data_IF_954046172558
#
_entry.id   IF_954046172558
#
_cell.length_a   1.000
_cell.length_b   1.000
_cell.length_c   1.000
_cell.angle_alpha   90.00
_cell.angle_beta   90.00
_cell.angle_gamma   90.00
#
_symmetry.space_group_name_H-M   'P 1'
#
loop_
_entity.id
_entity.type
_entity.pdbx_description
1 polymer ?
#
# COMPACT_ATOMS: atom_id res chain seq x y z
N UNK A 1 39.68 -19.22 -26.86
CA UNK A 1 39.00 -19.84 -25.49
C UNK A 1 37.54 -20.82 -26.31
N UNK A 2 37.39 -21.64 -24.44
CA UNK A 2 36.18 -22.49 -25.44
C UNK A 2 35.09 -21.52 -25.20
N UNK A 3 34.08 -21.85 -25.42
CA UNK A 3 32.42 -21.49 -25.60
C UNK A 3 32.09 -21.88 -24.01
N UNK A 4 32.30 -22.91 -23.46
CA UNK A 4 32.23 -23.19 -21.89
C UNK A 4 32.62 -21.88 -21.29
N UNK A 5 34.30 -21.83 -21.58
CA UNK A 5 35.19 -21.65 -20.33
C UNK A 5 34.23 -19.44 -20.72
N UNK A 6 33.98 -19.15 -21.63
CA UNK A 6 33.60 -18.39 -21.99
C UNK A 6 32.29 -17.88 -21.06
N UNK A 7 31.51 -18.51 -21.33
CA UNK A 7 29.94 -18.37 -20.87
C UNK A 7 30.52 -18.20 -18.92
N UNK A 8 31.50 -19.22 -18.28
CA UNK A 8 31.32 -19.52 -16.93
C UNK A 8 32.27 -18.48 -16.62
N UNK A 9 33.22 -17.08 -17.39
CA UNK A 9 33.86 -16.34 -17.23
C UNK A 9 32.90 -14.92 -17.10
N UNK A 10 32.04 -14.78 -17.96
CA UNK A 10 31.24 -13.74 -18.05
C UNK A 10 30.06 -13.87 -17.28
N UNK A 11 29.40 -15.09 -16.92
CA UNK A 11 28.46 -15.16 -16.02
C UNK A 11 28.53 -14.79 -14.58
N UNK A 12 30.29 -15.28 -14.19
CA UNK A 12 30.83 -14.92 -12.93
C UNK A 12 30.75 -13.39 -12.86
N UNK A 13 30.59 -12.64 -13.66
CA UNK A 13 30.88 -11.08 -13.41
C UNK A 13 29.21 -10.39 -13.01
N UNK A 14 28.02 -11.50 -13.48
CA UNK A 14 26.47 -11.31 -12.78
C UNK A 14 26.17 -11.35 -11.43
N UNK A 15 25.66 -10.34 -10.79
CA UNK A 15 25.37 -10.34 -9.56
C UNK A 15 24.08 -10.97 -9.36
N UNK A 16 23.27 -11.00 -10.29
CA UNK A 16 21.98 -10.97 -10.43
C UNK A 16 22.22 -12.52 -10.78
N UNK A 17 22.15 -13.74 -9.76
CA UNK A 17 22.38 -15.32 -10.15
C UNK A 17 21.60 -15.83 -10.63
N UNK A 18 20.12 -15.04 -10.35
CA UNK A 18 18.73 -15.99 -11.55
C UNK A 18 18.74 -15.33 -12.73
N UNK A 19 19.49 -14.09 -13.37
CA UNK A 19 19.37 -14.08 -14.67
C UNK A 19 20.58 -14.92 -15.05
N UNK A 20 21.46 -15.58 -14.68
CA UNK A 20 22.71 -16.11 -14.96
C UNK A 20 22.55 -17.29 -15.86
N UNK A 21 20.95 -18.30 -15.60
CA UNK A 21 21.19 -19.31 -16.69
C UNK A 21 20.04 -18.55 -18.08
N UNK A 22 19.58 -17.42 -17.77
CA UNK A 22 18.77 -16.76 -19.09
C UNK A 22 19.80 -16.03 -19.73
N UNK A 23 20.94 -15.40 -19.31
CA UNK A 23 21.40 -14.79 -19.84
C UNK A 23 22.56 -15.23 -20.71
N UNK A 24 23.29 -16.78 -19.61
CA UNK A 24 24.00 -17.59 -20.43
C UNK A 24 23.31 -18.23 -22.29
N UNK A 25 22.23 -18.89 -21.68
CA UNK A 25 21.41 -19.22 -22.74
C UNK A 25 20.95 -18.45 -24.01
N UNK A 26 20.94 -16.88 -23.71
CA UNK A 26 20.78 -15.94 -25.09
C UNK A 26 21.65 -15.98 -25.63
N UNK A 27 22.89 -15.84 -24.89
CA UNK A 27 24.07 -15.24 -25.13
C UNK A 27 24.87 -16.51 -26.28
N UNK A 28 24.59 -17.72 -25.57
CA UNK A 28 24.97 -19.32 -25.96
C UNK A 28 24.00 -19.48 -27.73
N UNK A 29 22.94 -19.01 -27.68
CA UNK A 29 22.27 -19.10 -28.78
C UNK A 29 22.43 -17.98 -29.68
N UNK A 30 23.32 -16.82 -29.26
CA UNK A 30 24.16 -16.11 -30.29
C UNK A 30 24.95 -16.28 -30.79
N UNK A 31 25.92 -16.78 -29.86
CA UNK A 31 26.88 -17.90 -30.33
C UNK A 31 26.65 -18.96 -31.56
N UNK A 32 26.00 -19.55 -31.22
CA UNK A 32 25.00 -20.69 -32.25
C UNK A 32 24.83 -19.81 -33.79
N UNK A 33 24.36 -18.97 -33.34
CA UNK A 33 23.90 -17.99 -34.60
C UNK A 33 24.44 -18.01 -35.53
N UNK A 34 25.94 -17.04 -35.08
CA UNK A 34 26.87 -16.69 -35.13
C UNK A 34 28.18 -17.53 -36.11
N UNK A 35 28.23 -19.24 -35.36
CA UNK A 35 28.84 -19.87 -36.07
C UNK A 35 28.12 -20.33 -37.05
N UNK A 36 26.89 -20.58 -37.13
CA UNK A 36 26.09 -20.94 -38.41
C UNK A 36 26.51 -20.26 -39.18
N UNK A 37 26.73 -18.31 -39.24
CA UNK A 37 26.76 -17.78 -40.22
C UNK A 37 28.38 -17.96 -40.76
N UNK A 38 29.53 -18.23 -39.75
CA UNK A 38 30.80 -18.68 -40.49
C UNK A 38 30.75 -20.25 -41.38
N UNK A 39 29.96 -20.66 -41.24
CA UNK A 39 30.32 -22.33 -41.45
C UNK A 39 28.88 -21.97 -42.65
N UNK A 40 28.68 -21.06 -42.80
CA UNK A 40 27.79 -20.64 -44.02
C UNK A 40 28.66 -19.81 -45.32
N UNK A 41 29.32 -19.09 -44.50
CA UNK A 41 30.75 -18.38 -45.22
C UNK A 41 32.06 -19.55 -45.94
N UNK A 42 32.06 -20.87 -45.43
CA UNK A 42 32.83 -21.91 -46.06
C UNK A 42 33.90 -22.47 -45.15
N UNK A 43 33.82 -22.04 -43.49
CA UNK A 43 34.90 -22.17 -42.11
C UNK A 43 35.07 -23.44 -41.89
N UNK A 44 35.38 -24.20 -41.22
CA UNK A 44 35.23 -25.53 -40.30
C UNK A 44 34.32 -24.90 -39.13
N UNK A 45 34.06 -26.48 -38.62
CA UNK A 45 32.99 -26.19 -37.59
C UNK A 45 34.34 -25.59 -36.22
N UNK A 46 35.00 -26.27 -35.65
CA UNK A 46 36.10 -25.84 -35.16
C UNK A 46 36.36 -23.99 -35.37
N UNK A 47 37.10 -23.78 -36.57
CA UNK A 47 37.22 -22.46 -36.74
C UNK A 47 36.15 -21.33 -36.21
N UNK A 48 35.05 -22.11 -37.24
CA UNK A 48 33.55 -21.08 -37.15
C UNK A 48 33.33 -21.07 -35.47
N UNK A 49 33.48 -22.18 -34.76
CA UNK A 49 32.81 -21.62 -32.93
C UNK A 49 33.91 -20.97 -32.34
N UNK A 50 35.63 -20.85 -32.52
CA UNK A 50 36.33 -19.94 -32.21
C UNK A 50 36.17 -18.35 -32.78
N UNK A 51 36.09 -18.49 -34.19
CA UNK A 51 35.72 -16.67 -33.97
C UNK A 51 34.64 -16.28 -34.05
N UNK A 52 33.29 -17.17 -33.92
CA UNK A 52 31.84 -17.02 -33.42
C UNK A 52 32.80 -16.35 -31.75
N UNK A 53 32.92 -17.02 -30.58
CA UNK A 53 33.33 -16.64 -29.27
C UNK A 53 33.95 -15.73 -29.25
N UNK A 54 35.53 -15.67 -30.14
CA UNK A 54 36.28 -14.20 -30.40
C UNK A 54 35.46 -12.95 -30.27
N UNK A 55 34.15 -12.84 -31.74
CA UNK A 55 33.68 -12.08 -32.18
C UNK A 55 32.58 -11.71 -30.74
N UNK A 56 32.29 -12.24 -30.17
CA UNK A 56 31.37 -11.80 -29.25
C UNK A 56 32.10 -10.99 -27.78
N UNK A 57 33.79 -10.55 -27.83
CA UNK A 57 34.25 -10.14 -27.52
C UNK A 57 35.15 -10.23 -26.40
N UNK A 58 35.92 -9.24 -25.01
CA UNK A 58 35.54 -10.00 -23.83
C UNK A 58 34.62 -10.47 -22.78
N UNK A 59 35.09 -11.42 -22.19
CA UNK A 59 33.73 -11.74 -21.49
C UNK A 59 33.58 -11.54 -20.26
N UNK A 60 35.00 -10.74 -19.64
CA UNK A 60 34.46 -9.88 -18.34
C UNK A 60 33.58 -8.39 -18.58
N UNK A 61 34.28 -8.04 -19.42
CA UNK A 61 33.42 -6.60 -20.31
C UNK A 61 31.52 -7.10 -20.80
N UNK A 62 31.47 -7.63 -21.44
CA UNK A 62 30.31 -8.02 -22.03
C UNK A 62 29.32 -8.57 -20.46
N UNK A 63 29.89 -9.31 -19.37
CA UNK A 63 29.34 -9.74 -18.42
C UNK A 63 29.08 -8.48 -17.13
N UNK A 64 30.16 -7.65 -16.90
CA UNK A 64 29.17 -6.43 -16.50
C UNK A 64 28.72 -5.19 -16.96
N UNK A 65 28.79 -5.31 -18.48
CA UNK A 65 27.53 -4.77 -19.13
C UNK A 65 26.07 -5.30 -19.00
N UNK A 66 25.97 -6.44 -19.30
CA UNK A 66 24.98 -7.22 -18.79
C UNK A 66 24.64 -7.59 -17.32
N UNK A 67 25.61 -7.27 -16.35
CA UNK A 67 25.23 -6.78 -14.81
C UNK A 67 24.30 -5.71 -14.82
N UNK A 68 24.68 -4.54 -15.29
CA UNK A 68 24.25 -2.94 -15.62
C UNK A 68 22.94 -3.33 -16.05
N UNK A 69 23.04 -4.26 -16.76
CA UNK A 69 21.79 -4.38 -17.35
C UNK A 69 20.32 -4.60 -16.68
N UNK A 70 21.08 -5.57 -16.56
CA UNK A 70 20.05 -6.82 -15.41
C UNK A 70 20.32 -6.76 -13.80
N UNK A 71 20.86 -6.02 -13.50
CA UNK A 71 21.47 -5.57 -11.74
C UNK A 71 19.72 -4.78 -11.55
N UNK A 72 19.02 -5.11 -10.24
CA UNK A 72 17.55 -4.56 -9.67
C UNK A 72 18.32 -2.65 -9.41
N UNK A 73 17.74 -1.98 -10.36
CA UNK A 73 17.97 -0.73 -9.74
C UNK A 73 16.99 -0.07 -8.65
N UNK A 74 17.87 0.13 -7.49
CA UNK A 74 16.90 0.48 -6.13
C UNK A 74 16.35 2.16 -6.28
N UNK A 75 15.37 2.32 -5.93
CA UNK A 75 14.64 3.37 -6.59
C UNK A 75 14.87 4.77 -5.47
N UNK A 76 16.42 4.72 -5.50
CA UNK A 76 16.36 6.18 -4.26
C UNK A 76 15.79 7.42 -4.68
N UNK A 77 15.33 7.30 -5.47
CA UNK A 77 14.58 8.92 -5.91
C UNK A 77 12.73 8.16 -5.14
N UNK A 78 12.28 7.35 -5.12
CA UNK A 78 11.69 7.24 -3.96
C UNK A 78 11.34 7.11 -3.03
N UNK A 79 12.34 6.17 -2.56
CA UNK A 79 13.21 6.33 -0.96
C UNK A 79 13.47 7.80 -0.61
N UNK A 80 13.99 8.51 -1.08
CA UNK A 80 14.43 9.61 -0.91
C UNK A 80 12.83 10.72 -0.34
N UNK A 81 11.92 10.76 -1.57
CA UNK A 81 10.52 11.49 -1.15
C UNK A 81 10.16 10.89 0.12
N UNK A 82 9.98 9.64 0.10
CA UNK A 82 9.56 8.77 1.32
C UNK A 82 9.93 9.77 2.62
N UNK A 83 11.64 9.59 2.78
CA UNK A 83 12.30 9.82 3.64
C UNK A 83 11.75 11.53 3.92
N UNK A 84 12.23 12.41 2.89
CA UNK A 84 11.80 14.01 3.27
C UNK A 84 9.71 13.77 3.89
N UNK A 85 9.14 12.95 3.40
CA UNK A 85 7.92 13.19 3.95
C UNK A 85 7.92 12.54 5.37
N UNK A 86 8.66 11.53 5.73
CA UNK A 86 8.13 11.10 6.77
C UNK A 86 8.96 12.23 7.87
N UNK A 87 10.19 12.76 7.62
CA UNK A 87 10.84 14.03 8.60
C UNK A 87 10.04 14.91 8.61
N UNK A 88 8.95 15.80 7.44
CA UNK A 88 7.86 16.78 7.92
C UNK A 88 6.81 16.35 8.50
N UNK A 89 6.44 15.06 8.17
CA UNK A 89 5.57 14.68 9.19
C UNK A 89 6.09 14.46 10.99
N UNK A 90 7.48 14.15 11.10
CA UNK A 90 7.99 14.25 12.36
C UNK A 90 7.74 15.93 12.88
N UNK A 91 8.10 16.70 12.17
CA UNK A 91 8.10 18.01 12.24
C UNK A 91 7.10 18.62 12.63
N UNK A 92 6.32 18.20 11.73
CA UNK A 92 4.54 18.81 12.19
C UNK A 92 3.99 18.06 13.32
N UNK A 93 3.96 16.80 13.66
CA UNK A 93 3.86 16.08 14.58
C UNK A 93 4.86 16.53 16.17
N UNK A 94 5.79 16.95 16.28
CA UNK A 94 6.60 17.78 17.20
C UNK A 94 5.72 18.84 17.47
N UNK A 95 5.51 20.06 16.06
CA UNK A 95 5.23 21.09 16.64
C UNK A 95 3.87 20.86 16.99
N UNK A 96 2.43 20.08 16.92
CA UNK A 96 1.10 20.26 17.70
C UNK A 96 1.63 19.47 18.90
N UNK A 97 1.84 18.37 18.84
CA UNK A 97 2.55 17.81 20.24
C UNK A 97 2.84 18.71 21.18
N UNK A 98 3.96 19.80 21.10
CA UNK A 98 4.36 20.84 22.09
C UNK A 98 3.51 21.65 22.38
N UNK A 99 1.88 21.67 22.07
CA UNK A 99 0.84 22.00 22.14
C UNK A 99 -0.20 21.43 23.50
N UNK A 100 0.18 20.24 23.82
CA UNK A 100 -0.02 19.32 24.70
C UNK A 100 1.21 19.04 25.61
N UNK A 101 1.08 19.71 27.03
CA UNK A 101 2.65 19.18 28.05
C UNK A 101 2.44 18.14 28.64
N UNK A 102 1.14 17.28 28.12
CA UNK A 102 1.80 15.72 29.31
C UNK A 102 1.94 14.91 28.60
N UNK A 103 1.89 14.95 27.23
CA UNK A 103 2.12 14.04 25.98
C UNK A 103 3.27 14.25 24.58
N UNK A 104 3.97 15.41 24.65
CA UNK A 104 4.25 16.11 23.49
C UNK A 104 5.55 15.56 23.48
N UNK A 105 6.65 15.12 24.33
CA UNK A 105 8.16 14.34 24.81
C UNK A 105 7.84 13.27 24.33
N UNK A 106 6.90 12.52 25.09
CA UNK A 106 6.76 10.82 24.58
C UNK A 106 6.72 10.49 23.41
N UNK A 107 5.58 11.34 22.59
CA UNK A 107 4.99 11.24 21.29
C UNK A 107 6.40 11.45 20.15
N UNK A 108 7.11 12.45 20.53
CA UNK A 108 8.07 12.85 19.87
C UNK A 108 8.97 11.56 19.53
N UNK A 109 9.19 11.31 20.86
CA UNK A 109 10.52 9.82 20.66
C UNK A 109 10.00 8.70 20.24
N UNK A 110 8.17 8.33 20.32
CA UNK A 110 7.97 7.15 20.12
C UNK A 110 7.97 7.65 18.17
N UNK A 111 7.45 8.74 17.36
CA UNK A 111 8.20 9.13 16.32
C UNK A 111 9.01 8.55 15.55
N UNK A 112 10.54 9.47 16.57
CA UNK A 112 11.71 9.18 15.73
C UNK A 112 11.67 7.52 15.73
N UNK A 113 11.87 6.72 16.89
CA UNK A 113 12.00 5.32 17.09
C UNK A 113 11.38 4.47 15.82
N UNK A 114 10.09 4.90 15.44
CA UNK A 114 8.65 4.33 14.00
C UNK A 114 9.70 4.67 12.73
N UNK A 115 10.16 6.08 12.86
CA UNK A 115 10.86 6.23 11.86
C UNK A 115 12.45 5.21 11.46
N UNK A 116 13.49 5.39 12.40
CA UNK A 116 13.96 5.02 12.28
C UNK A 116 14.35 3.17 12.03
N UNK A 117 12.95 2.28 12.75
CA UNK A 117 12.71 1.17 12.25
C UNK A 117 12.40 1.15 10.98
N UNK A 118 11.38 2.02 10.25
CA UNK A 118 10.91 1.81 8.86
C UNK A 118 11.50 1.58 8.31
N UNK A 119 12.36 2.47 8.22
CA UNK A 119 13.65 2.94 6.87
C UNK A 119 14.26 1.39 6.92
N UNK A 120 15.03 0.96 7.94
CA UNK A 120 15.95 -0.56 7.68
C UNK A 120 14.79 -1.88 6.62
N UNK A 121 13.52 -1.30 7.48
CA UNK A 121 12.89 -2.51 7.16
C UNK A 121 11.86 -2.39 5.71
N UNK A 122 11.94 -0.94 5.08
CA UNK A 122 11.64 -0.75 3.90
C UNK A 122 13.06 -0.72 3.19
N UNK A 123 14.24 -0.40 3.53
CA UNK A 123 15.45 -0.61 2.40
C UNK A 123 15.57 -2.46 2.30
N UNK A 124 15.26 -3.42 3.47
CA UNK A 124 15.06 -4.75 3.57
C UNK A 124 14.05 -5.56 2.46
N UNK A 125 13.06 -4.81 2.38
CA UNK A 125 12.04 -5.62 1.60
C UNK A 125 12.70 -4.76 -0.11
N UNK A 126 13.09 -3.85 -0.61
CA UNK A 126 13.36 -3.44 -1.32
C UNK A 126 14.52 -4.47 -1.82
N UNK A 127 14.95 -5.39 -0.90
CA UNK A 127 16.45 -6.10 -1.72
C UNK A 127 15.49 -7.49 -1.90
N UNK A 128 14.40 -7.94 -0.94
CA UNK A 128 13.71 -9.09 -1.18
C UNK A 128 13.08 -9.07 -2.42
N UNK A 129 13.23 -10.62 -2.95
CA UNK A 129 12.71 -11.33 -3.97
C UNK A 129 11.44 -12.12 -3.88
N UNK A 130 10.39 -10.63 -4.52
CA UNK A 130 8.75 -11.23 -3.95
C UNK A 130 8.80 -12.14 -5.58
N UNK A 131 9.70 -12.70 -6.61
CA UNK A 131 9.23 -13.87 -7.09
C UNK A 131 9.06 -15.32 -5.93
N UNK A 132 9.48 -15.52 -5.20
CA UNK A 132 9.70 -16.47 -4.15
C UNK A 132 8.31 -16.35 -3.62
N UNK A 133 7.02 -15.01 -3.29
CA UNK A 133 6.30 -15.00 -2.92
C UNK A 133 4.94 -15.23 -3.85
N UNK A 134 5.30 -14.87 -5.32
CA UNK A 134 4.53 -15.35 -6.08
C UNK A 134 4.58 -16.95 -6.79
N UNK A 135 5.46 -17.74 -6.52
CA UNK A 135 5.42 -19.35 -6.66
C UNK A 135 4.79 -19.96 -5.30
N UNK A 136 5.25 -19.63 -4.24
CA UNK A 136 3.95 -20.06 -3.06
C UNK A 136 2.68 -19.18 -2.36
N UNK A 137 2.18 -18.18 -3.25
CA UNK A 137 1.08 -17.14 -3.13
C UNK A 137 -0.12 -17.34 -2.29
N UNK A 138 -0.52 -18.88 -2.26
CA UNK A 138 -1.58 -19.12 -1.51
C UNK A 138 -1.01 -19.95 0.49
N UNK A 139 0.28 -20.50 0.18
CA UNK A 139 0.53 -20.79 1.47
C UNK A 139 0.95 -19.22 2.09
N UNK A 140 1.79 -18.13 1.72
CA UNK A 140 1.87 -17.02 2.54
C UNK A 140 0.41 -16.28 2.69
N UNK A 141 -0.34 -16.19 1.35
CA UNK A 141 -1.56 -15.55 1.66
C UNK A 141 -2.20 -16.67 3.14
N UNK A 142 -2.54 -17.83 3.12
CA UNK A 142 -2.92 -18.42 4.20
C UNK A 142 -2.34 -18.23 5.26
N UNK A 143 -0.72 -18.55 5.47
CA UNK A 143 -0.23 -18.59 6.64
C UNK A 143 -0.29 -17.20 7.48
N UNK A 144 -0.49 -16.35 6.45
CA UNK A 144 -0.79 -14.43 6.95
C UNK A 144 -1.94 -14.86 7.83
N UNK A 145 -3.33 -15.25 6.74
CA UNK A 145 -4.68 -15.15 7.67
C UNK A 145 -5.01 -15.85 8.89
N UNK A 146 -3.75 -17.05 8.82
CA UNK A 146 -3.59 -18.37 10.21
C UNK A 146 -2.57 -17.29 11.62
N UNK A 147 -1.43 -16.50 11.33
CA UNK A 147 -1.32 -15.81 11.85
C UNK A 147 -1.66 -14.78 12.73
N UNK A 148 -2.97 -13.74 11.53
CA UNK A 148 -3.57 -12.95 12.25
C UNK A 148 -4.72 -13.39 13.38
N UNK A 149 -5.14 -14.15 12.71
CA UNK A 149 -6.03 -15.30 13.78
C UNK A 149 -5.25 -15.54 15.12
N UNK A 150 -4.03 -16.47 14.98
CA UNK A 150 -3.54 -16.79 16.24
C UNK A 150 -3.15 -15.13 17.25
N UNK A 151 -2.46 -14.46 16.44
CA UNK A 151 -2.15 -13.06 17.04
C UNK A 151 -3.17 -12.39 18.11
N UNK A 152 -4.47 -12.52 16.92
CA UNK A 152 -5.64 -12.01 17.83
C UNK A 152 -5.59 -13.00 18.94
N UNK A 153 -5.79 -14.27 18.79
CA UNK A 153 -6.20 -15.07 19.70
C UNK A 153 -5.06 -15.26 21.66
N UNK A 154 -4.11 -15.24 20.97
CA UNK A 154 -3.06 -14.89 22.21
C UNK A 154 -2.64 -13.63 22.66
N UNK A 155 -2.60 -13.09 22.10
CA UNK A 155 -1.79 -11.44 22.26
C UNK A 155 -3.23 -10.31 22.52
N UNK A 156 -4.19 -10.54 22.23
CA UNK A 156 -5.48 -9.36 22.13
C UNK A 156 -5.77 -8.65 23.55
N UNK A 157 -5.24 -7.15 23.06
CA UNK A 157 -5.74 -5.75 23.70
C UNK A 157 -7.05 -5.78 23.57
N UNK A 158 -7.94 -5.48 24.67
CA UNK A 158 -9.20 -4.73 25.02
C UNK A 158 -8.80 -2.96 24.75
N UNK A 159 -9.19 -2.14 24.11
CA UNK A 159 -9.04 -1.12 24.77
C UNK A 159 -10.30 0.00 23.92
N UNK A 160 -11.21 0.56 24.88
CA UNK A 160 -12.45 1.12 24.94
C UNK A 160 -13.06 -0.03 24.08
N UNK A 161 -13.15 -1.09 25.08
CA UNK A 161 -14.28 -2.20 23.93
C UNK A 161 -13.71 -3.00 23.12
N UNK A 162 -13.13 -2.55 22.14
CA UNK A 162 -12.37 -2.94 20.75
C UNK A 162 -11.31 -3.41 21.08
N UNK A 163 -11.52 -4.93 20.53
CA UNK A 163 -10.48 -6.53 20.72
C UNK A 163 -9.69 -6.17 19.10
N UNK A 164 -8.81 -5.03 18.99
CA UNK A 164 -8.02 -4.52 18.01
C UNK A 164 -6.71 -4.52 17.92
N UNK A 165 -6.08 -4.60 19.24
CA UNK A 165 -4.83 -4.21 19.48
C UNK A 165 -3.70 -5.65 19.95
N UNK A 166 -2.46 -5.59 19.47
CA UNK A 166 -1.83 -6.89 20.40
C UNK A 166 -0.46 -5.66 21.03
N UNK A 167 -0.74 -6.27 22.40
CA UNK A 167 0.53 -5.80 23.26
C UNK A 167 1.44 -6.92 23.76
N UNK A 168 2.55 -6.15 22.90
CA UNK A 168 4.17 -7.30 22.94
C UNK A 168 5.16 -6.27 23.89
N UNK A 169 5.65 -6.77 24.89
CA UNK A 169 6.52 -6.06 25.18
C UNK A 169 6.46 -4.84 25.63
N UNK A 170 5.60 -4.20 26.12
CA UNK A 170 4.87 -2.47 26.24
C UNK A 170 4.61 -2.08 24.92
N UNK A 171 4.76 -2.51 24.30
CA UNK A 171 4.52 -1.67 22.83
C UNK A 171 3.03 -2.39 22.14
N UNK A 172 2.10 -1.47 21.75
CA UNK A 172 0.65 -2.25 20.86
C UNK A 172 0.99 -1.61 19.22
N UNK A 173 0.24 -2.89 19.07
CA UNK A 173 0.07 -2.68 17.64
C UNK A 173 -1.18 -3.26 16.91
N UNK A 174 -1.65 -2.20 16.10
CA UNK A 174 -3.12 -2.36 15.39
C UNK A 174 -3.22 -3.80 14.40
N UNK A 175 -4.22 -4.88 14.81
CA UNK A 175 -4.29 -5.94 14.19
C UNK A 175 -5.27 -4.98 12.48
N UNK A 176 -5.68 -4.07 12.89
CA UNK A 176 -6.38 -3.43 11.61
C UNK A 176 -5.30 -2.94 10.35
N UNK A 177 -4.22 -2.40 10.95
CA UNK A 177 -3.20 -2.08 10.10
C UNK A 177 -2.67 -3.61 9.58
N UNK A 178 -2.39 -4.52 10.27
CA UNK A 178 -1.69 -5.16 9.99
C UNK A 178 -2.47 -5.52 8.51
N UNK A 179 -3.21 -5.84 8.98
CA UNK A 179 -4.03 -6.42 7.70
C UNK A 179 -3.83 -5.98 6.19
N UNK A 180 -3.00 -4.61 5.99
CA UNK A 180 -2.90 -4.03 4.81
C UNK A 180 -1.80 -5.18 4.24
N UNK A 181 -0.87 -5.68 5.05
CA UNK A 181 0.13 -6.32 4.53
C UNK A 181 -0.49 -8.07 3.24
N UNK A 182 -1.79 -8.22 3.90
CA UNK A 182 -2.43 -9.03 2.94
C UNK A 182 -2.65 -8.47 1.61
N UNK A 183 -2.53 -7.25 1.30
CA UNK A 183 -3.05 -6.92 0.08
C UNK A 183 -2.07 -6.94 -0.91
N UNK A 184 -0.87 -6.65 -0.63
CA UNK A 184 0.23 -7.72 -1.47
C UNK A 184 0.03 -9.11 -1.91
N UNK A 185 -0.05 -9.84 -0.70
CA UNK A 185 0.03 -11.55 -0.80
C UNK A 185 -1.47 -11.82 -1.88
N UNK A 186 -2.67 -10.92 -1.91
CA UNK A 186 -3.49 -11.17 -2.40
C UNK A 186 -3.72 -11.04 -3.94
N UNK A 187 -2.84 -10.12 -4.62
CA UNK A 187 -2.09 -9.73 -5.69
C UNK A 187 -1.33 -10.83 -5.94
N UNK A 188 -0.22 -11.37 -5.78
CA UNK A 188 0.13 -12.63 -5.41
C UNK A 188 -0.59 -14.06 -5.91
N UNK A 189 -1.97 -13.98 -5.01
CA UNK A 189 -2.85 -15.21 -5.40
C UNK A 189 -3.49 -14.86 -6.82
N UNK A 190 -3.74 -13.72 -7.18
CA UNK A 190 -4.74 -13.30 -8.06
C UNK A 190 -3.78 -13.56 -9.49
N UNK A 191 -2.21 -13.63 -9.35
CA UNK A 191 -1.72 -13.70 -10.38
C UNK A 191 -1.33 -14.99 -10.91
N UNK A 192 -1.35 -16.04 -9.36
CA UNK A 192 -1.41 -17.31 -9.61
C UNK A 192 -2.53 -18.57 -10.29
N UNK A 193 -3.78 -17.38 -10.03
CA UNK A 193 -4.85 -17.80 -10.66
C UNK A 193 -5.12 -17.01 -12.60
N UNK A 194 -4.19 -17.03 -12.90
CA UNK A 194 -4.00 -16.38 -14.39
C UNK A 194 -4.07 -17.62 -15.51
N UNK A 195 -5.06 -17.47 -16.57
CA UNK A 195 -5.28 -18.22 -17.66
C UNK A 195 -6.31 -19.04 -17.45
N UNK A 196 -6.99 -18.83 -16.15
CA UNK A 196 -8.40 -19.57 -15.45
C UNK A 196 -9.52 -18.83 -15.79
N UNK A 197 -10.87 -19.83 -15.93
CA UNK A 197 -11.83 -19.22 -16.09
C UNK A 197 -12.53 -19.12 -15.06
N UNK A 198 -14.45 -18.62 -14.89
CA UNK A 198 -14.71 -17.83 -13.88
C UNK A 198 -14.41 -18.83 -12.65
N UNK A 199 -13.79 -20.18 -12.47
CA UNK A 199 -13.39 -20.54 -11.00
C UNK A 199 -12.48 -19.81 -10.46
N UNK A 200 -11.65 -19.28 -11.47
CA UNK A 200 -10.44 -18.11 -10.56
C UNK A 200 -11.40 -16.83 -10.12
N UNK A 201 -12.13 -16.50 -10.87
CA UNK A 201 -13.07 -14.96 -9.71
C UNK A 201 -13.32 -15.85 -8.27
N UNK A 202 -13.97 -16.61 -8.76
CA UNK A 202 -14.98 -17.18 -7.71
C UNK A 202 -13.80 -17.17 -6.66
N UNK A 203 -12.39 -18.24 -6.73
CA UNK A 203 -11.72 -18.71 -5.45
C UNK A 203 -10.83 -16.63 -5.34
N UNK A 204 -10.69 -16.30 -6.06
CA UNK A 204 -10.12 -14.63 -5.35
C UNK A 204 -11.73 -13.74 -4.68
N UNK A 205 -12.59 -14.54 -5.27
CA UNK A 205 -13.45 -13.78 -4.27
C UNK A 205 -13.78 -14.26 -2.59
N UNK A 206 -13.45 -15.71 -3.18
CA UNK A 206 -13.36 -16.94 -1.60
C UNK A 206 -12.02 -15.89 -0.62
N UNK A 207 -10.90 -15.71 -1.14
CA UNK A 207 -10.04 -15.72 -0.92
C UNK A 207 -9.47 -13.71 -0.20
N UNK A 208 -10.68 -13.14 -0.62
CA UNK A 208 -11.25 -12.09 0.23
C UNK A 208 -11.95 -12.33 1.56
N UNK A 209 -12.38 -13.25 1.44
CA UNK A 209 -13.92 -13.21 3.16
C UNK A 209 -13.39 -13.47 4.15
N UNK A 210 -12.14 -13.94 4.03
CA UNK A 210 -11.45 -14.27 5.35
C UNK A 210 -10.76 -13.28 6.06
N UNK A 211 -10.35 -12.17 5.63
CA UNK A 211 -9.61 -10.75 6.12
C UNK A 211 -10.47 -9.80 6.32
N UNK A 212 -11.51 -10.11 5.37
CA UNK A 212 -13.12 -9.08 5.56
C UNK A 212 -13.45 -9.33 7.11
N UNK A 213 -13.98 -10.99 7.00
CA UNK A 213 -14.71 -11.68 8.19
C UNK A 213 -13.50 -11.24 9.49
N UNK A 214 -12.09 -11.83 9.22
CA UNK A 214 -11.32 -11.41 10.44
C UNK A 214 -11.88 -9.94 11.01
N UNK A 215 -11.66 -8.59 9.90
CA UNK A 215 -11.72 -7.47 10.33
C UNK A 215 -12.90 -6.71 11.11
N UNK A 216 -14.14 -7.56 10.53
CA UNK A 216 -15.23 -7.16 11.15
C UNK A 216 -15.70 -7.88 13.01
N UNK A 217 -14.73 -9.10 12.63
CA UNK A 217 -14.68 -9.54 14.11
C UNK A 217 -14.14 -8.94 15.14
N UNK A 218 -12.60 -7.77 14.41
CA UNK A 218 -11.82 -6.54 15.06
C UNK A 218 -12.99 -5.66 15.86
N UNK A 219 -14.16 -5.51 15.84
CA UNK A 219 -15.01 -4.57 15.21
C UNK A 219 -14.59 -2.97 14.34
N UNK A 220 -13.61 -3.45 13.43
CA UNK A 220 -13.53 -2.25 12.47
C UNK A 220 -14.01 -2.13 11.39
N UNK A 221 -15.37 -2.15 11.05
CA UNK A 221 -15.90 -2.14 9.52
C UNK A 221 -15.28 -1.11 8.37
N UNK A 222 -14.90 -0.28 8.45
CA UNK A 222 -14.26 0.76 7.95
C UNK A 222 -13.26 0.07 7.23
N UNK A 223 -12.21 -0.63 8.40
CA UNK A 223 -10.99 -1.26 7.69
C UNK A 223 -11.48 -2.05 6.79
N UNK A 224 -12.27 -2.99 7.56
CA UNK A 224 -13.19 -3.89 6.53
C UNK A 224 -13.25 -3.97 5.25
N UNK A 225 -14.28 -2.44 5.32
CA UNK A 225 -14.63 -2.02 3.77
C UNK A 225 -13.17 -1.90 2.86
N UNK A 226 -12.03 -0.89 3.76
CA UNK A 226 -11.15 -0.39 3.07
C UNK A 226 -10.37 -1.70 2.61
N UNK A 227 -10.01 -2.53 2.88
CA UNK A 227 -9.44 -4.01 2.77
C UNK A 227 -10.10 -4.42 1.16
N UNK A 228 -11.53 -4.75 1.79
CA UNK A 228 -12.62 -5.37 0.49
C UNK A 228 -12.42 -4.70 -0.52
N UNK A 229 -12.46 -3.47 -0.33
CA UNK A 229 -12.28 -2.05 -1.58
C UNK A 229 -11.56 -2.50 -2.54
N UNK A 230 -10.32 -2.49 -1.59
CA UNK A 230 -8.91 -2.87 -2.18
C UNK A 230 -8.80 -3.83 -3.02
N UNK A 231 -9.24 -5.04 -2.73
CA UNK A 231 -9.51 -6.57 -3.19
C UNK A 231 -10.03 -6.50 -4.76
N UNK A 232 -11.45 -5.85 -4.25
CA UNK A 232 -12.21 -5.40 -5.22
C UNK A 232 -11.35 -4.93 -6.71
N UNK A 233 -10.81 -3.55 -6.45
CA UNK A 233 -10.53 -2.76 -7.38
C UNK A 233 -9.23 -3.70 -7.85
N UNK A 234 -8.28 -4.56 -6.97
CA UNK A 234 -7.11 -5.67 -7.49
C UNK A 234 -7.82 -6.26 -8.39
N UNK A 235 -8.97 -7.22 -8.23
CA UNK A 235 -9.18 -8.25 -8.98
C UNK A 235 -10.41 -7.43 -9.98
N UNK A 236 -10.43 -6.49 -10.12
CA UNK A 236 -11.41 -5.49 -11.29
C UNK A 236 -10.20 -5.33 -12.13
N UNK A 237 -8.87 -4.57 -11.99
CA UNK A 237 -7.54 -4.73 -12.98
C UNK A 237 -7.19 -5.87 -13.37
N UNK A 238 -6.99 -7.13 -12.80
CA UNK A 238 -7.00 -8.52 -12.78
C UNK A 238 -7.93 -8.50 -14.36
N UNK A 239 -8.66 -8.72 -14.21
CA UNK A 239 -9.98 -8.27 -15.36
C UNK A 239 -9.47 -7.82 -16.16
N UNK A 240 -9.25 -6.68 -15.95
CA UNK A 240 -8.91 -5.19 -17.85
C UNK A 240 -7.58 -6.00 -17.93
N UNK A 241 -7.20 -5.90 -17.64
CA UNK A 241 -5.67 -7.05 -18.35
C UNK A 241 -5.91 -8.21 -18.83
N UNK A 242 -6.87 -9.00 -18.67
CA UNK A 242 -7.03 -10.46 -19.27
C UNK A 242 -6.35 -11.38 -18.78
N UNK A 243 -6.44 -11.47 -17.64
CA UNK A 243 -5.59 -12.60 -16.84
C UNK A 243 -6.78 -13.48 -16.64
N UNK A 244 -8.37 -13.25 -16.71
CA UNK A 244 -8.82 -14.68 -16.56
C UNK A 244 -10.09 -14.91 -18.25
N UNK A 245 -9.85 -16.11 -18.58
CA UNK A 245 -10.81 -16.28 -19.78
C UNK A 245 -11.90 -16.09 -19.50
N UNK A 246 -12.88 -15.09 -18.73
CA UNK A 246 -14.16 -14.77 -18.75
C UNK A 246 -14.63 -13.44 -19.65
N UNK A 247 -16.24 -13.36 -19.69
CA UNK A 247 -16.65 -12.45 -19.82
C UNK A 247 -16.59 -11.04 -19.16
N UNK A 248 -15.89 -10.62 -19.15
CA UNK A 248 -15.04 -9.39 -18.55
C UNK A 248 -15.90 -8.38 -18.13
N UNK A 249 -16.80 -8.22 -19.21
CA UNK A 249 -17.95 -6.85 -19.30
C UNK A 249 -19.14 -7.19 -17.79
N UNK A 250 -19.28 -8.56 -18.11
CA UNK A 250 -20.46 -8.91 -16.98
C UNK A 250 -19.58 -8.97 -15.97
N UNK A 251 -18.91 -9.65 -15.71
CA UNK A 251 -18.23 -10.15 -14.15
C UNK A 251 -17.93 -8.14 -13.79
N UNK A 252 -16.96 -7.65 -14.23
CA UNK A 252 -17.08 -6.25 -14.16
C UNK A 252 -18.23 -5.30 -13.64
N UNK A 253 -19.68 -5.45 -14.09
CA UNK A 253 -20.78 -5.25 -13.87
C UNK A 253 -21.34 -6.02 -12.38
N UNK A 254 -21.31 -7.09 -12.11
CA UNK A 254 -21.07 -7.46 -11.13
C UNK A 254 -20.55 -7.57 -10.22
N UNK A 255 -19.35 -6.95 -10.53
CA UNK A 255 -18.23 -6.78 -8.81
C UNK A 255 -18.77 -5.31 -8.42
N UNK A 256 -19.28 -4.29 -9.52
CA UNK A 256 -20.02 -2.53 -9.66
C UNK A 256 -20.95 -2.71 -8.47
N UNK A 257 -21.51 -3.48 -9.10
CA UNK A 257 -23.11 -3.51 -8.35
C UNK A 257 -22.65 -4.12 -6.69
N UNK A 258 -21.54 -5.09 -6.56
CA UNK A 258 -21.39 -5.31 -5.25
C UNK A 258 -20.93 -4.43 -4.33
N UNK A 259 -20.13 -3.46 -5.34
CA UNK A 259 -18.70 -2.46 -4.69
C UNK A 259 -19.91 -1.59 -4.21
N UNK A 260 -21.31 -1.02 -4.76
CA UNK A 260 -21.76 -0.05 -4.60
C UNK A 260 -22.88 -0.34 -3.51
N UNK A 261 -23.75 -1.72 -4.20
CA UNK A 261 -24.52 -2.22 -3.23
C UNK A 261 -24.70 -2.65 -2.06
N UNK A 262 -23.41 -3.17 -1.73
CA UNK A 262 -23.18 -3.87 -0.72
C UNK A 262 -22.92 -2.62 0.51
N UNK A 263 -22.04 -1.69 0.51
CA UNK A 263 -22.28 -0.33 1.07
C UNK A 263 -23.27 0.19 1.62
N UNK A 264 -24.52 0.70 0.29
CA UNK A 264 -25.81 1.08 0.50
C UNK A 264 -26.74 0.39 0.80
N UNK A 265 -26.83 -0.54 0.65
CA UNK A 265 -27.56 -1.82 1.46
C UNK A 265 -27.33 -1.83 2.82
N UNK A 266 -26.20 -1.77 3.09
CA UNK A 266 -25.66 -1.39 4.73
C UNK A 266 -25.97 -0.30 4.78
N UNK A 267 -25.93 0.87 4.57
CA UNK A 267 -25.92 2.15 4.60
C UNK A 267 -27.90 2.02 4.95
N UNK A 268 -28.82 1.77 4.16
CA UNK A 268 -30.19 1.55 4.15
C UNK A 268 -30.16 0.90 5.28
N UNK A 269 -30.06 -0.16 5.57
CA UNK A 269 -30.34 -1.30 6.89
C UNK A 269 -30.69 -0.17 7.80
N UNK A 270 -28.93 0.02 8.01
CA UNK A 270 -28.79 0.95 9.22
C UNK A 270 -29.97 2.43 9.65
N UNK A 271 -29.97 2.97 8.22
CA UNK A 271 -30.81 3.95 8.33
C UNK A 271 -32.59 3.55 8.71
N UNK A 272 -32.61 2.52 7.96
CA UNK A 272 -34.09 2.21 8.47
C UNK A 272 -34.17 1.37 9.85
N UNK A 273 -33.90 0.19 10.15
CA UNK A 273 -33.77 -0.82 10.92
C UNK A 273 -32.96 -0.46 12.27
N UNK A 274 -31.23 0.30 11.62
CA UNK A 274 -30.41 0.56 12.88
C UNK A 274 -31.09 1.08 14.34
N UNK A 275 -30.55 1.43 15.59
CA UNK A 275 -30.55 2.03 16.63
C UNK A 275 -30.87 3.21 16.54
N UNK A 276 -31.00 4.25 17.29
CA UNK A 276 -31.49 5.43 16.95
C UNK A 276 -29.79 6.21 16.75
N UNK A 277 -29.46 5.69 18.08
CA UNK A 277 -27.15 6.51 17.62
C UNK A 277 -26.86 5.90 16.45
N UNK A 278 -27.52 4.89 15.75
CA UNK A 278 -26.89 4.89 14.52
C UNK A 278 -27.75 5.38 13.37
N UNK A 279 -28.86 5.83 13.31
CA UNK A 279 -29.17 6.80 12.20
C UNK A 279 -29.12 8.31 12.50
N UNK A 280 -28.76 8.59 13.66
CA UNK A 280 -28.49 9.70 14.23
C UNK A 280 -27.05 10.44 13.56
N UNK A 281 -25.85 9.44 13.73
CA UNK A 281 -24.92 8.86 12.72
C UNK A 281 -25.03 9.68 11.04
N UNK A 282 -25.61 8.24 10.58
CA UNK A 282 -26.12 8.43 8.91
C UNK A 282 -27.14 9.51 9.12
N UNK A 283 -27.72 10.14 9.82
CA UNK A 283 -28.29 11.86 9.85
C UNK A 283 -27.13 12.78 9.68
N UNK A 284 -26.64 12.62 10.28
CA UNK A 284 -25.28 13.50 10.86
C UNK A 284 -24.35 13.72 9.81
N UNK A 285 -24.38 12.52 8.56
CA UNK A 285 -23.28 12.59 7.64
C UNK A 285 -24.04 13.43 6.32
N UNK A 286 -25.18 13.41 6.43
CA UNK A 286 -26.04 14.21 5.49
C UNK A 286 -26.68 15.42 5.34
N UNK A 287 -26.99 15.84 6.45
CA UNK A 287 -27.02 17.17 7.12
C UNK A 287 -26.28 18.33 7.38
N UNK A 288 -25.78 19.28 6.38
CA UNK A 288 -24.49 19.47 6.44
C UNK A 288 -25.24 21.02 7.48
N UNK A 289 -26.60 21.36 7.47
CA UNK A 289 -26.98 22.61 7.93
C UNK A 289 -27.40 23.08 9.28
N UNK A 290 -27.15 23.90 9.40
CA UNK A 290 -27.75 24.24 11.19
C UNK A 290 -28.33 23.62 12.29
N UNK A 291 -28.32 22.66 12.56
CA UNK A 291 -28.56 21.53 13.71
C UNK A 291 -26.96 21.49 14.56
N UNK A 292 -26.19 22.70 13.81
CA UNK A 292 -24.76 22.42 14.36
C UNK A 292 -24.98 22.27 16.25
N UNK A 293 -26.34 22.95 16.68
CA UNK A 293 -26.48 23.39 18.13
C UNK A 293 -26.67 21.62 19.08
N UNK A 294 -27.70 20.58 18.45
CA UNK A 294 -27.21 19.35 18.58
C UNK A 294 -26.23 18.51 18.40
N UNK A 295 -25.03 18.85 17.63
CA UNK A 295 -23.86 18.32 17.50
C UNK A 295 -22.86 18.75 18.70
N UNK A 296 -23.25 20.17 19.48
CA UNK A 296 -22.43 20.02 20.54
C UNK A 296 -21.65 19.01 21.41
N UNK A 297 -20.68 18.86 21.48
CA UNK A 297 -19.76 17.72 22.37
C UNK A 297 -19.26 16.34 21.64
N UNK A 298 -20.31 16.36 20.00
CA UNK A 298 -19.50 15.49 18.98
C UNK A 298 -18.18 15.94 18.46
N UNK A 299 -17.09 14.82 17.85
CA UNK A 299 -16.28 14.92 17.40
C UNK A 299 -16.41 15.76 16.23
N UNK A 300 -17.69 15.51 15.31
CA UNK A 300 -18.19 15.55 13.96
C UNK A 300 -18.44 17.88 14.11
N UNK A 301 -18.68 17.68 15.59
CA UNK A 301 -19.18 19.17 15.80
C UNK A 301 -17.87 20.11 15.78
N UNK A 302 -17.24 19.61 16.39
CA UNK A 302 -15.88 20.38 16.88
C UNK A 302 -14.91 20.65 15.79
N UNK A 303 -14.78 19.30 14.61
CA UNK A 303 -14.38 19.66 13.66
C UNK A 303 -14.93 20.98 12.54
N UNK A 304 -16.69 20.77 12.10
CA UNK A 304 -16.91 21.56 11.85
C UNK A 304 -16.38 23.20 12.44
N UNK A 305 -17.03 23.40 13.71
CA UNK A 305 -16.53 24.46 14.26
C UNK A 305 -15.59 24.96 13.86
N UNK A 306 -14.23 24.40 14.23
CA UNK A 306 -12.86 24.79 14.01
C UNK A 306 -12.44 24.95 12.36
N UNK A 307 -13.17 24.06 11.67
CA UNK A 307 -13.27 24.73 10.05
C UNK A 307 -13.73 25.53 10.23
N UNK A 308 -14.92 25.93 10.41
CA UNK A 308 -15.73 27.26 9.79
C UNK A 308 -14.91 28.53 10.69
N UNK A 309 -13.67 28.47 11.65
CA UNK A 309 -13.07 29.69 11.67
C UNK A 309 -11.37 29.64 11.16
N UNK A 310 -11.55 28.72 10.29
CA UNK A 310 -10.11 28.74 9.97
C UNK A 310 -10.44 29.84 9.06
N UNK A 311 -8.86 30.56 8.42
CA UNK A 311 -8.88 31.52 7.42
C UNK A 311 -7.73 30.97 6.31
N UNK A 312 -8.21 31.80 5.46
CA UNK A 312 -7.13 31.36 4.30
C UNK A 312 -5.79 31.52 4.51
N UNK A 313 -5.04 32.07 5.15
CA UNK A 313 -3.79 32.07 5.83
C UNK A 313 -4.14 32.91 7.52
N UNK A 314 -2.78 31.76 8.03
CA UNK A 314 -3.19 32.38 9.55
C UNK A 314 -3.82 31.51 10.40
N UNK A 315 -3.59 32.15 11.18
CA UNK A 315 -4.18 30.71 12.22
C UNK A 315 -5.21 31.01 12.92
N UNK A 316 -6.52 30.41 13.34
CA UNK A 316 -7.95 30.14 13.52
C UNK A 316 -8.05 30.48 14.97
N UNK A 317 -9.12 30.99 15.17
CA UNK A 317 -9.40 31.23 16.57
C UNK A 317 -9.65 29.61 17.15
N UNK A 318 -9.43 29.45 18.51
CA UNK A 318 -9.78 28.35 19.57
C UNK A 318 -9.14 27.15 18.64
N UNK A 319 -8.22 27.42 17.79
CA UNK A 319 -7.57 25.70 17.65
C UNK A 319 -6.79 25.25 18.61
N UNK A 320 -5.99 26.26 19.57
CA UNK A 320 -5.49 25.48 20.90
C UNK A 320 -6.51 24.68 21.75
N UNK A 321 -7.56 25.24 22.13
CA UNK A 321 -8.80 24.08 22.81
C UNK A 321 -9.35 22.97 22.05
N UNK A 322 -9.30 22.99 20.65
CA UNK A 322 -9.58 22.12 20.03
C UNK A 322 -8.35 20.83 20.04
N UNK A 323 -7.33 21.41 20.46
CA UNK A 323 -5.96 20.00 20.54
C UNK A 323 -6.13 19.92 21.99
N UNK A 324 -6.57 20.68 22.65
CA UNK A 324 -6.50 20.28 24.18
C UNK A 324 -7.52 19.40 24.72
N UNK A 325 -8.61 19.03 23.83
CA UNK A 325 -9.58 17.99 24.56
C UNK A 325 -9.42 16.90 24.40
N UNK A 326 -9.19 15.92 25.05
CA UNK A 326 -8.69 14.64 25.62
C UNK A 326 -9.89 13.82 24.27
N UNK A 327 -10.99 14.03 23.98
CA UNK A 327 -11.46 13.53 22.60
C UNK A 327 -11.20 13.52 21.86
N UNK A 328 -10.21 13.56 21.14
CA UNK A 328 -9.66 14.11 19.70
C UNK A 328 -8.72 13.72 19.27
N UNK A 329 -8.21 12.13 18.86
CA UNK A 329 -6.85 12.14 18.68
C UNK A 329 -6.39 13.25 17.58
N UNK A 330 -5.14 13.55 18.20
CA UNK A 330 -4.17 14.71 17.46
C UNK A 330 -4.16 14.10 15.49
N UNK A 331 -3.65 12.79 15.63
CA UNK A 331 -2.92 12.15 14.00
C UNK A 331 -4.18 12.33 13.30
N UNK A 332 -5.17 11.95 13.49
CA UNK A 332 -6.58 11.80 12.87
C UNK A 332 -7.44 12.92 12.18
N UNK A 333 -6.80 13.96 12.50
CA UNK A 333 -7.38 15.07 12.39
C UNK A 333 -5.82 16.46 12.10
N UNK A 334 -5.00 15.53 11.82
CA UNK A 334 -3.58 16.57 11.49
C UNK A 334 -3.92 17.62 9.96
N UNK A 335 -4.67 17.45 9.54
CA UNK A 335 -4.79 18.18 8.19
C UNK A 335 -6.01 19.40 8.73
N UNK A 336 -6.85 19.61 9.48
CA UNK A 336 -7.51 20.18 10.28
C UNK A 336 -6.52 20.78 11.02
N UNK A 337 -5.54 20.88 11.95
CA UNK A 337 -4.79 20.87 12.03
C UNK A 337 -3.69 22.12 11.88
N UNK A 338 -3.20 21.78 10.25
CA UNK A 338 -2.78 22.50 9.12
C UNK A 338 -3.46 23.69 9.22
N UNK A 339 -4.60 23.49 8.96
CA UNK A 339 -5.55 24.45 8.15
C UNK A 339 -5.96 25.42 9.79
N UNK A 340 -6.11 25.18 10.55
CA UNK A 340 -6.33 26.03 11.88
C UNK A 340 -5.04 26.57 12.38
N UNK A 341 -4.12 26.01 12.42
CA UNK A 341 -2.54 26.87 12.42
C UNK A 341 -2.02 27.61 11.51
N UNK A 342 -2.13 27.57 10.65
CA UNK A 342 -1.51 27.96 9.32
C UNK A 342 -2.29 28.66 7.66
N UNK A 343 -3.64 27.60 7.94
CA UNK A 343 -4.49 28.27 6.79
C UNK A 343 -4.80 27.50 6.12
N UNK A 344 -6.31 27.73 5.30
CA UNK A 344 -6.65 26.96 4.58
C UNK A 344 -5.56 26.44 3.23
N UNK A 345 -5.50 27.30 2.69
CA UNK A 345 -4.15 27.63 1.62
C UNK A 345 -3.01 26.46 1.98
N UNK A 346 -2.70 26.38 3.49
CA UNK A 346 -1.07 25.65 3.39
C UNK A 346 -2.15 23.71 3.72
N UNK A 347 -3.22 24.09 4.33
CA UNK A 347 -4.04 22.17 4.26
C UNK A 347 -3.93 22.15 2.43
N UNK A 348 -4.73 22.57 1.81
CA UNK A 348 -4.80 22.71 0.37
C UNK A 348 -3.49 22.42 -0.55
N UNK A 349 -2.39 22.91 0.15
CA UNK A 349 -1.28 22.87 -0.49
C UNK A 349 -0.62 21.09 -0.40
N UNK A 350 -0.58 20.71 1.08
CA UNK A 350 -0.66 19.45 1.53
C UNK A 350 -1.28 18.69 0.77
N UNK A 351 -2.79 18.67 0.82
CA UNK A 351 -3.42 17.53 0.22
C UNK A 351 -2.90 17.49 -1.35
N UNK A 352 -2.56 18.67 -2.03
CA UNK A 352 -1.92 18.40 -3.64
C UNK A 352 -0.98 17.72 -3.97
N UNK A 353 -0.21 18.10 -2.57
CA UNK A 353 1.24 17.05 -2.56
C UNK A 353 0.92 15.74 -2.38
N UNK A 354 0.44 15.49 -1.18
CA UNK A 354 0.09 13.83 -1.17
C UNK A 354 -0.66 13.31 -2.58
N UNK A 355 -1.88 14.06 -2.93
CA UNK A 355 -2.68 13.19 -4.24
C UNK A 355 -1.29 13.27 -5.12
N UNK A 356 -0.34 14.05 -5.62
CA UNK A 356 0.56 14.01 -6.43
C UNK A 356 1.29 13.15 -6.55
N UNK A 357 1.73 12.69 -4.80
CA UNK A 357 2.10 11.41 -4.61
C UNK A 357 1.61 10.17 -5.34
N UNK A 358 0.57 9.69 -4.24
CA UNK A 358 -0.58 8.94 -5.08
C UNK A 358 -0.49 8.66 -6.14
N UNK A 359 -1.14 9.70 -7.12
CA UNK A 359 -0.90 9.76 -8.85
C UNK A 359 0.41 9.30 -8.92
N UNK A 360 1.58 9.44 -8.89
CA UNK A 360 3.12 9.47 -8.65
C UNK A 360 2.97 8.07 -9.09
N UNK A 361 2.54 7.14 -7.47
CA UNK A 361 2.69 5.71 -7.03
C UNK A 361 2.03 4.78 -8.03
N UNK A 362 1.14 5.82 -8.10
CA UNK A 362 -0.27 4.91 -8.93
C UNK A 362 0.59 4.29 -10.58
N UNK A 363 1.02 5.33 -11.07
CA UNK A 363 1.28 5.86 -12.51
C UNK A 363 2.33 4.36 -12.30
N UNK A 364 3.66 4.92 -11.57
CA UNK A 364 4.46 4.18 -11.38
C UNK A 364 4.54 3.00 -11.43
N UNK A 365 3.54 1.67 -10.39
CA UNK A 365 3.69 0.66 -10.53
C UNK A 365 2.52 0.07 -11.97
N UNK A 366 1.41 1.20 -12.41
CA UNK A 366 0.81 0.51 -13.99
C UNK A 366 2.35 0.44 -14.93
N UNK A 367 3.06 1.04 -15.08
CA UNK A 367 4.04 1.27 -15.97
C UNK A 367 4.79 -0.27 -15.66
N UNK A 368 4.54 -0.76 -14.85
CA UNK A 368 5.44 -2.25 -14.25
C UNK A 368 5.33 -3.13 -15.43
N UNK A 369 6.61 -3.44 -15.64
CA UNK A 369 6.28 -4.85 -16.95
C UNK A 369 6.13 -6.18 -16.57
N UNK A 370 6.64 -6.17 -14.94
CA UNK A 370 6.31 -7.48 -14.43
C UNK A 370 4.71 -7.31 -13.55
N UNK A 371 4.16 -7.85 -14.49
CA UNK A 371 2.61 -8.15 -13.82
C UNK A 371 2.55 -8.87 -12.38
N UNK A 372 3.09 -9.47 -11.45
CA UNK A 372 3.55 -9.70 -10.08
C UNK A 372 3.64 -8.21 -9.39
N UNK A 373 4.70 -8.20 -9.85
CA UNK A 373 5.17 -6.76 -8.96
C UNK A 373 4.17 -4.89 -9.26
N UNK A 374 3.64 -5.25 -10.25
CA UNK A 374 2.29 -4.58 -10.53
C UNK A 374 0.95 -4.34 -9.51
N UNK A 375 0.92 -6.43 -9.77
CA UNK A 375 -0.48 -6.24 -9.30
C UNK A 375 -0.46 -6.20 -7.36
N UNK A 376 1.23 -6.44 -7.33
CA UNK A 376 1.54 -6.59 -5.47
C UNK A 376 1.22 -4.65 -5.14
N UNK A 377 1.79 -4.24 -5.92
CA UNK A 377 2.31 -2.66 -5.54
C UNK A 377 0.89 -2.16 -6.17
N UNK A 378 0.30 -2.35 -6.81
CA UNK A 378 -1.38 -1.81 -6.98
C UNK A 378 -1.62 -1.78 -5.37
N UNK A 379 -2.03 -3.03 -5.02
CA UNK A 379 -2.27 -3.30 -3.84
C UNK A 379 -2.41 -2.46 -2.79
N UNK A 380 -0.66 -1.89 -2.35
CA UNK A 380 -0.07 -1.16 -1.75
C UNK A 380 -0.88 0.20 -2.09
N UNK A 381 -0.76 0.69 -3.48
CA UNK A 381 -1.43 2.03 -3.53
C UNK A 381 -2.55 2.46 -3.13
N UNK A 382 -3.52 1.52 -3.46
CA UNK A 382 -4.89 0.99 -3.25
C UNK A 382 -5.18 1.50 -1.51
N UNK A 383 -4.71 1.03 -0.73
CA UNK A 383 -5.31 0.86 0.49
C UNK A 383 -4.31 2.55 0.90
N UNK A 384 -3.38 3.11 0.69
CA UNK A 384 -3.23 4.11 0.71
C UNK A 384 -3.98 5.12 0.20
N UNK A 385 -4.17 4.96 -1.33
CA UNK A 385 -5.17 5.85 -1.59
C UNK A 385 -5.98 6.08 -1.08
N UNK A 386 -7.17 4.79 -0.42
CA UNK A 386 -8.66 4.83 0.01
C UNK A 386 -8.56 5.32 1.62
N UNK A 387 -7.64 4.45 2.27
CA UNK A 387 -7.20 6.03 3.47
C UNK A 387 -6.86 7.43 3.49
N UNK A 388 -6.31 7.65 2.29
CA UNK A 388 -6.05 9.41 2.24
C UNK A 388 -7.50 9.94 1.96
N UNK A 389 -8.56 9.39 1.16
CA UNK A 389 -9.66 9.69 0.60
C UNK A 389 -10.57 9.92 2.49
N UNK A 390 -10.72 8.33 3.15
CA UNK A 390 -11.36 8.61 4.06
C UNK A 390 -10.65 9.59 5.29
N UNK A 391 -9.44 9.51 5.42
CA UNK A 391 -8.87 10.52 6.45
C UNK A 391 -9.36 12.70 5.98
N UNK A 392 -9.27 12.77 4.18
CA UNK A 392 -9.56 13.54 3.71
C UNK A 392 -11.22 14.21 4.10
N UNK A 393 -12.14 13.15 4.00
CA UNK A 393 -13.27 13.42 4.08
C UNK A 393 -13.51 13.76 6.17
N UNK A 394 -12.41 12.89 6.27
CA UNK A 394 -13.42 13.33 8.21
C UNK A 394 -12.46 14.78 8.48
N UNK A 395 -11.56 15.03 7.81
CA UNK A 395 -10.91 16.51 8.37
C UNK A 395 -11.30 17.40 7.65
N UNK A 396 -12.13 17.20 6.73
CA UNK A 396 -13.18 18.18 5.84
C UNK A 396 -14.98 18.38 6.45
N UNK A 397 -14.93 17.14 7.71
CA UNK A 397 -16.39 17.36 8.67
C UNK A 397 -17.30 16.61 7.96
N UNK A 398 -17.25 15.95 6.58
CA UNK A 398 -18.50 14.96 6.18
C UNK A 398 -18.65 14.01 6.66
N UNK A 399 -17.22 13.28 7.58
CA UNK A 399 -17.68 11.89 8.40
C UNK A 399 -17.03 12.34 9.03
N UNK A 400 -17.79 11.61 10.40
CA UNK A 400 -17.36 11.27 12.02
C UNK A 400 -16.67 10.13 11.93
N UNK A 401 -15.68 9.16 11.00
CA UNK A 401 -15.35 8.06 11.14
C UNK A 401 -13.40 8.94 10.73
N UNK A 402 -13.24 9.37 12.00
CA UNK A 402 -11.56 9.43 12.04
C UNK A 402 -11.54 7.95 11.53
N UNK A 403 -10.26 7.66 10.85
CA UNK A 403 -9.58 6.31 11.02
C UNK A 403 -8.16 7.06 10.42
N UNK A 404 -6.92 6.77 10.97
CA UNK A 404 -6.13 7.18 10.77
C UNK A 404 -5.28 7.16 9.61
N UNK A 405 -5.43 7.80 8.22
CA UNK A 405 -4.70 7.24 7.57
C UNK A 405 -3.01 7.75 7.76
N UNK A 406 -2.98 8.55 8.82
CA UNK A 406 -2.01 9.16 9.04
C UNK A 406 -0.85 8.25 9.81
N UNK A 407 -1.70 7.47 10.74
CA UNK A 407 -1.31 6.22 11.19
C UNK A 407 0.18 5.55 10.93
N UNK A 408 0.18 5.62 9.74
CA UNK A 408 1.61 4.99 8.53
C UNK A 408 3.01 6.13 8.40
N UNK A 409 2.32 7.24 8.82
CA UNK A 409 2.88 8.38 8.41
C UNK A 409 3.52 9.49 9.84
N UNK A 410 2.13 9.13 10.89
CA UNK A 410 2.34 9.89 11.76
C UNK A 410 2.17 8.91 13.31
N UNK A 411 1.59 7.75 13.07
CA UNK A 411 1.73 6.32 13.66
C UNK A 411 1.20 6.82 15.47
N UNK A 412 -0.20 7.05 15.90
CA UNK A 412 -0.40 6.84 17.33
C UNK A 412 -1.31 5.60 17.72
N UNK A 413 -0.68 4.72 18.47
CA UNK A 413 -1.72 3.66 18.96
C UNK A 413 -1.06 4.41 20.40
#
# INVERSE_FOLDING_TARGET
>A
MERRDYLELMTGQIRCRKMCPVIAREVEDHIEDQKQAFMAEGMTEEEAEKAAVEEMGDPVEVGVEMDQIHRPKMPWKAILVIALMEILSGIFAAFFLKQSESYGYVAGIRQIFRIAMAFPVMILVCYMDYSWIGKHARLFAGGYLLFMVLMRHFFVLQINGAARWIGVGGFSVSLSLMSWLFLPLYGAVLYRYRGEGYGAVLKAVVWMLPIVGFLITCPDSVMAGTVGLSCIFMLMLALEKGWYQVAVRKVMAGLGILTVGIPAGILAYFFFFGAEYQKMRIRAMFVLDKEAGRMKGTTLGAVRELLSRCMAVGRASGVDRFWAGDRISSADYMMLGIAGYFGILVMVLCIAVIAGLLCWFLRSTLKQKNQLGMMMGFGCVMVLTIQFLLSLLANIGISGIGQCAWCLFFGYG
#
